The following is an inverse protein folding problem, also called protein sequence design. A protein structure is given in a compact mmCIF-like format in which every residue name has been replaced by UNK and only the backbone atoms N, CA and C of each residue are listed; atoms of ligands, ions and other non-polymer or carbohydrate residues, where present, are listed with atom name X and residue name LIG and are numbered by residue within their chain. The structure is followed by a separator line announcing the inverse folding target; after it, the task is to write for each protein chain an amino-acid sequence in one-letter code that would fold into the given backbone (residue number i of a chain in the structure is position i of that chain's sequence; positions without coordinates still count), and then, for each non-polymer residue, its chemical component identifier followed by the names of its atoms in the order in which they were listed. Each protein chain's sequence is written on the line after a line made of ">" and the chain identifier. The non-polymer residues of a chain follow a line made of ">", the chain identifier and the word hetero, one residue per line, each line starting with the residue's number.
data_IF_643921380274
#
_entry.id   IF_643921380274
#
_cell.length_a   1.000
_cell.length_b   1.000
_cell.length_c   1.000
_cell.angle_alpha   90.00
_cell.angle_beta   90.00
_cell.angle_gamma   90.00
#
_symmetry.space_group_name_H-M   'P 1'
#
loop_
_entity.id
_entity.type
_entity.pdbx_description
1 polymer ?
#
# COMPACT_ATOMS: atom_id res chain seq x y z
N UNK A 1 -5.33 -8.52 9.15
CA UNK A 1 -5.72 -7.20 8.34
C UNK A 1 -6.34 -6.56 8.99
N UNK A 2 -7.60 -6.46 9.10
CA UNK A 2 -8.71 -5.75 9.84
C UNK A 2 -8.65 -4.96 10.88
N UNK A 3 -7.97 -5.84 11.46
CA UNK A 3 -7.24 -4.69 13.35
C UNK A 3 -6.53 -3.95 12.98
N UNK A 4 -5.60 -4.37 12.29
CA UNK A 4 -4.11 -3.56 12.02
C UNK A 4 -4.14 -2.32 11.56
N UNK A 5 -5.08 -2.32 9.71
CA UNK A 5 -5.81 -0.74 9.38
C UNK A 5 -6.75 -0.15 10.39
N UNK A 6 -7.50 -0.79 10.92
CA UNK A 6 -8.30 0.11 11.87
C UNK A 6 -7.72 0.50 12.63
N UNK A 7 -6.78 0.21 13.61
CA UNK A 7 -5.80 0.57 15.05
C UNK A 7 -4.97 1.63 14.43
N UNK A 8 -4.85 1.79 13.25
CA UNK A 8 -3.48 2.42 12.87
C UNK A 8 -4.65 3.87 12.36
N UNK A 9 -5.72 3.62 11.79
CA UNK A 9 -6.77 4.38 11.54
C UNK A 9 -7.19 5.39 12.76
N UNK A 10 -7.65 4.58 13.79
CA UNK A 10 -8.12 4.85 15.15
C UNK A 10 -6.88 5.98 15.75
N UNK A 11 -5.62 5.83 15.71
CA UNK A 11 -4.34 6.90 16.25
C UNK A 11 -4.33 7.60 15.29
N UNK A 12 -4.94 7.82 13.86
CA UNK A 12 -3.93 9.28 13.21
C UNK A 12 -5.43 9.87 12.78
N UNK A 13 -6.51 9.02 12.73
CA UNK A 13 -8.04 9.62 12.53
C UNK A 13 -9.22 9.09 13.42
N UNK A 14 -8.89 9.76 14.69
CA UNK A 14 -9.74 8.91 15.71
C UNK A 14 -11.19 9.48 15.36
N UNK A 15 -12.30 9.30 15.34
CA UNK A 15 -13.90 9.60 14.57
C UNK A 15 -13.98 10.27 16.40
N UNK A 16 -14.17 11.70 16.06
CA UNK A 16 -15.01 12.24 16.91
C UNK A 16 -16.24 11.86 17.35
N UNK A 17 -16.46 10.20 18.02
CA UNK A 17 -17.61 9.59 18.70
C UNK A 17 -17.35 10.28 20.32
N UNK A 18 -18.14 11.07 20.56
CA UNK A 18 -18.55 11.92 21.59
C UNK A 18 -17.57 11.13 22.92
N UNK A 19 -16.80 12.00 24.17
CA UNK A 19 -16.73 11.32 25.43
C UNK A 19 -17.85 11.50 25.57
N UNK A 20 -17.83 10.29 26.36
CA UNK A 20 -17.90 9.64 27.82
C UNK A 20 -17.59 8.36 28.04
N UNK A 21 -16.65 7.35 27.91
CA UNK A 21 -16.55 6.19 28.80
C UNK A 21 -15.59 6.72 30.24
N UNK A 22 -16.43 7.55 30.85
CA UNK A 22 -15.88 7.49 32.22
C UNK A 22 -16.48 6.73 32.98
N UNK A 23 -15.54 5.71 33.33
CA UNK A 23 -15.65 4.31 34.35
C UNK A 23 -14.25 4.95 35.26
N UNK A 24 -15.08 5.97 36.09
CA UNK A 24 -14.41 6.14 37.42
C UNK A 24 -15.82 6.64 38.96
N UNK A 25 -16.08 5.83 39.29
CA UNK A 25 -16.55 5.59 40.79
C UNK A 25 -15.97 6.56 41.79
N UNK A 26 -17.04 7.60 41.67
CA UNK A 26 -17.45 8.07 43.39
C UNK A 26 -18.58 9.03 43.47
N UNK A 27 -18.85 8.74 44.93
CA UNK A 27 -20.67 9.60 44.96
C UNK A 27 -20.56 11.01 44.95
N UNK A 28 -21.78 11.14 44.41
CA UNK A 28 -22.56 12.49 45.00
C UNK A 28 -23.58 12.84 44.24
N UNK A 29 -24.96 12.19 44.97
CA UNK A 29 -26.20 12.43 44.87
C UNK A 29 -26.79 13.72 44.10
N UNK A 30 -27.59 13.42 43.21
CA UNK A 30 -28.90 14.63 42.71
C UNK A 30 -29.88 13.37 42.50
N UNK A 31 -31.17 14.26 42.97
CA UNK A 31 -32.52 13.35 42.72
C UNK A 31 -33.09 12.88 41.62
N UNK A 32 -34.07 12.33 42.17
CA UNK A 32 -34.83 11.91 40.58
C UNK A 32 -35.87 12.66 40.13
N UNK A 33 -35.89 12.02 38.99
CA UNK A 33 -37.09 11.95 37.86
C UNK A 33 -37.81 10.27 37.46
N UNK A 34 -37.61 9.34 38.35
CA UNK A 34 -37.88 8.28 38.40
C UNK A 34 -39.33 8.04 38.07
N UNK A 35 -39.05 7.94 36.52
CA UNK A 35 -40.36 7.52 35.68
C UNK A 35 -39.71 5.87 35.19
N UNK A 36 -40.33 4.81 35.99
CA UNK A 36 -39.96 3.51 35.82
C UNK A 36 -39.99 3.30 34.34
N UNK A 37 -38.93 3.40 33.72
CA UNK A 37 -39.10 2.85 31.82
C UNK A 37 -39.44 1.66 31.78
N UNK A 38 -40.52 1.56 31.11
CA UNK A 38 -40.94 0.28 31.13
C UNK A 38 -40.15 -0.76 30.80
N UNK A 39 -40.13 -1.88 31.04
CA UNK A 39 -38.95 -3.11 30.25
C UNK A 39 -38.96 -3.03 28.53
N UNK A 40 -40.32 -2.54 28.21
CA UNK A 40 -39.96 -2.12 27.07
C UNK A 40 -39.50 -1.74 26.00
N UNK A 41 -39.60 0.01 27.05
CA UNK A 41 -38.45 0.95 26.65
C UNK A 41 -37.07 0.18 26.82
N UNK A 42 -36.43 0.12 28.18
CA UNK A 42 -35.58 -0.48 27.73
C UNK A 42 -34.74 -1.54 27.48
N UNK A 43 -35.59 -2.77 26.80
CA UNK A 43 -35.15 -3.38 25.68
C UNK A 43 -35.16 -2.47 24.11
N UNK A 44 -35.91 -1.68 24.07
CA UNK A 44 -36.14 -0.74 22.72
C UNK A 44 -34.97 -0.16 22.33
N UNK A 45 -34.51 0.59 23.70
CA UNK A 45 -32.76 0.99 23.82
C UNK A 45 -31.40 0.35 23.66
N UNK A 46 -31.51 -0.81 24.02
CA UNK A 46 -31.05 -1.86 23.77
C UNK A 46 -30.78 -2.42 22.73
N UNK A 47 -31.95 -2.61 21.81
CA UNK A 47 -32.34 -2.91 20.46
C UNK A 47 -31.87 -2.37 19.26
N UNK A 48 -31.79 -0.72 20.16
CA UNK A 48 -31.42 0.37 19.18
C UNK A 48 -30.13 0.45 19.11
N UNK A 49 -29.21 0.04 20.33
CA UNK A 49 -28.09 0.24 20.19
C UNK A 49 -27.43 -0.85 19.63
N UNK A 50 -28.06 -1.93 19.62
CA UNK A 50 -27.30 -3.10 18.85
C UNK A 50 -27.53 -3.02 17.66
N UNK A 51 -28.44 -2.33 16.77
CA UNK A 51 -29.01 -1.81 16.02
C UNK A 51 -27.91 -0.46 15.23
N UNK A 52 -27.21 0.54 16.26
CA UNK A 52 -26.14 1.38 15.81
C UNK A 52 -25.03 0.52 15.91
N UNK A 53 -24.73 -0.46 16.96
CA UNK A 53 -23.52 -1.01 16.47
C UNK A 53 -23.22 -2.05 15.24
N UNK A 54 -24.70 -1.98 14.42
CA UNK A 54 -24.41 -3.34 13.86
C UNK A 54 -24.69 -2.52 12.46
N UNK A 55 -24.60 -1.07 12.49
CA UNK A 55 -24.64 -0.22 11.61
C UNK A 55 -23.33 0.26 11.72
N UNK A 56 -22.50 1.08 12.51
CA UNK A 56 -20.95 1.00 12.35
C UNK A 56 -20.43 -0.03 12.07
N UNK A 57 -20.53 -1.56 12.61
CA UNK A 57 -19.92 -2.88 11.62
C UNK A 57 -20.24 -2.70 10.14
N UNK A 58 -21.42 -2.09 10.20
CA UNK A 58 -21.88 -2.00 8.32
C UNK A 58 -21.08 -0.91 7.69
N UNK A 59 -20.77 0.39 8.54
CA UNK A 59 -20.41 1.27 8.09
C UNK A 59 -18.66 1.69 8.09
N UNK A 60 -18.12 0.10 7.84
CA UNK A 60 -16.43 -0.08 8.12
C UNK A 60 -15.94 0.94 7.30
N UNK A 61 -15.01 1.63 8.17
CA UNK A 61 -14.12 2.44 7.02
C UNK A 61 -13.09 1.91 6.56
N UNK A 62 -13.19 0.75 6.34
CA UNK A 62 -12.22 -0.09 5.57
C UNK A 62 -13.58 -1.35 4.67
N UNK A 63 -12.96 -1.35 3.38
CA UNK A 63 -13.99 -2.62 2.90
C UNK A 63 -12.93 -3.45 1.85
N UNK A 64 -12.87 -4.68 2.42
CA UNK A 64 -11.81 -5.53 1.82
C UNK A 64 -12.63 -6.02 0.15
N UNK A 65 -11.96 -5.90 -0.88
CA UNK A 65 -12.14 -5.59 -2.32
C UNK A 65 -11.48 -7.27 -2.53
N UNK A 66 -12.11 -7.84 -3.50
CA UNK A 66 -11.37 -9.35 -3.88
C UNK A 66 -10.63 -8.65 -5.38
N UNK A 67 -9.42 -8.65 -5.31
CA UNK A 67 -8.55 -8.64 -6.39
C UNK A 67 -8.53 -9.45 -7.66
N UNK A 68 -9.28 -10.82 -7.16
CA UNK A 68 -9.44 -12.00 -8.39
C UNK A 68 -8.12 -12.51 -8.65
N UNK A 69 -6.94 -11.90 -8.03
CA UNK A 69 -5.82 -13.15 -7.69
C UNK A 69 -5.15 -13.46 -6.64
N UNK A 70 -4.64 -14.92 -6.44
CA UNK A 70 -4.77 -15.61 -5.41
C UNK A 70 -3.39 -14.59 -4.65
N UNK A 71 -3.38 -14.41 -3.39
CA UNK A 71 -1.84 -13.58 -2.34
C UNK A 71 -2.20 -12.15 -2.96
N UNK A 72 -3.25 -11.68 -3.21
CA UNK A 72 -3.77 -10.23 -3.12
C UNK A 72 -4.69 -10.12 -2.19
N UNK A 73 -4.84 -9.01 -1.54
CA UNK A 73 -6.34 -8.23 -1.25
C UNK A 73 -6.34 -6.85 -0.98
N UNK A 74 -7.37 -6.27 -1.80
CA UNK A 74 -7.61 -4.90 -1.46
C UNK A 74 -8.21 -4.39 -0.71
N UNK A 75 -7.97 -3.15 0.25
CA UNK A 75 -8.61 -2.91 0.90
C UNK A 75 -9.11 -1.35 0.54
N UNK A 76 -10.14 -0.99 0.60
CA UNK A 76 -10.43 0.15 -0.16
C UNK A 76 -11.31 0.96 1.12
N UNK A 77 -10.20 2.35 1.15
CA UNK A 77 -10.53 3.43 2.24
C UNK A 77 -11.87 3.86 1.89
N UNK A 78 -12.78 3.92 2.64
CA UNK A 78 -14.29 4.32 2.67
C UNK A 78 -14.13 6.08 3.15
N UNK A 79 -13.64 6.36 3.61
CA UNK A 79 -13.68 7.33 4.46
C UNK A 79 -12.60 8.17 3.26
N UNK A 80 -12.64 9.48 2.52
CA UNK A 80 -12.10 10.28 1.62
C UNK A 80 -11.53 11.19 2.69
N UNK A 81 -11.23 11.47 3.88
CA UNK A 81 -10.34 12.37 4.50
C UNK A 81 -9.18 11.56 4.91
N UNK A 82 -9.24 10.28 4.84
CA UNK A 82 -7.82 9.29 5.41
C UNK A 82 -6.89 9.32 4.33
N UNK A 83 -5.82 9.56 4.41
CA UNK A 83 -4.73 9.12 3.72
C UNK A 83 -4.20 7.87 3.64
N UNK A 84 -3.87 6.79 2.92
CA UNK A 84 -3.22 5.56 2.61
C UNK A 84 -2.06 5.78 2.89
N UNK A 85 -0.96 6.97 2.59
CA UNK A 85 0.16 6.94 2.72
C UNK A 85 0.45 6.80 4.05
N UNK A 86 -0.25 7.96 5.19
CA UNK A 86 0.19 8.20 6.67
C UNK A 86 0.00 6.81 6.96
N UNK A 87 -1.42 6.34 7.13
CA UNK A 87 -1.77 5.16 7.88
C UNK A 87 -0.88 4.38 7.56
N UNK A 88 -0.49 3.82 5.97
CA UNK A 88 1.00 2.57 6.00
C UNK A 88 2.09 2.95 6.03
N UNK A 89 2.25 4.08 6.23
CA UNK A 89 3.64 5.17 7.04
C UNK A 89 3.77 4.76 8.38
N UNK A 90 2.79 5.00 9.25
CA UNK A 90 2.51 4.58 10.61
C UNK A 90 2.86 3.12 10.71
N UNK A 91 1.92 2.82 10.35
CA UNK A 91 2.16 1.25 10.52
C UNK A 91 3.66 0.78 10.35
N UNK A 92 4.29 1.15 9.01
CA UNK A 92 5.66 0.68 8.85
C UNK A 92 6.79 1.32 10.24
N UNK A 93 6.42 2.67 10.47
CA UNK A 93 7.10 3.27 11.52
C UNK A 93 7.26 2.78 12.83
N UNK A 94 5.55 2.16 13.38
CA UNK A 94 5.28 1.12 14.18
C UNK A 94 6.17 -0.07 14.17
N UNK A 95 6.06 -0.58 13.09
CA UNK A 95 6.79 -2.46 13.24
C UNK A 95 8.05 -1.92 13.16
N UNK A 96 9.18 -0.79 12.66
CA UNK A 96 10.07 -0.56 12.86
C UNK A 96 11.03 -0.44 14.75
N UNK A 97 9.62 0.00 15.14
CA UNK A 97 9.99 0.34 16.33
C UNK A 97 10.16 -0.88 17.36
N UNK A 98 8.76 -1.43 16.80
CA UNK A 98 8.52 -2.48 18.14
C UNK A 98 9.52 -4.17 17.47
N UNK A 99 9.33 -3.80 16.45
CA UNK A 99 10.46 -5.13 15.60
C UNK A 99 9.11 -6.33 15.49
N UNK A 100 8.12 -5.91 16.03
CA UNK A 100 6.70 -6.57 15.92
C UNK A 100 5.86 -6.61 14.83
N UNK A 101 4.99 -7.61 14.69
CA UNK A 101 3.88 -7.07 13.35
C UNK A 101 2.66 -8.64 13.64
N UNK A 102 1.69 -8.23 13.41
CA UNK A 102 0.42 -8.78 14.03
C UNK A 102 0.27 -9.98 13.15
N UNK A 103 0.77 -9.87 11.63
CA UNK A 103 0.36 -11.09 11.15
C UNK A 103 1.64 -11.56 10.37
N UNK A 104 1.65 -12.78 10.65
CA UNK A 104 2.79 -13.94 9.53
C UNK A 104 2.44 -13.63 8.38
N UNK A 105 1.15 -13.99 7.52
CA UNK A 105 0.80 -13.95 6.65
C UNK A 105 1.01 -12.97 5.53
N UNK A 106 1.38 -11.55 6.06
CA UNK A 106 1.15 -10.67 5.03
C UNK A 106 2.69 -10.21 5.14
N UNK A 107 3.07 -10.49 3.47
CA UNK A 107 4.64 -10.02 3.22
C UNK A 107 4.26 -8.55 3.21
N UNK A 108 4.10 -7.79 2.01
CA UNK A 108 3.89 -6.26 2.05
C UNK A 108 2.39 -5.89 2.11
N UNK A 109 2.56 -4.43 2.08
CA UNK A 109 1.69 -3.29 2.16
C UNK A 109 2.00 -2.38 1.56
N UNK A 110 1.42 -2.31 0.12
CA UNK A 110 1.57 -1.54 -0.89
C UNK A 110 0.51 0.09 -0.58
N UNK A 111 0.72 1.10 -0.38
CA UNK A 111 -0.18 1.80 -0.19
C UNK A 111 -0.73 2.51 -2.14
N UNK A 112 -1.75 2.77 -2.11
CA UNK A 112 -2.21 3.13 -3.00
C UNK A 112 -3.10 4.15 -3.26
N UNK A 113 -3.15 4.85 -3.99
CA UNK A 113 -3.48 6.42 -3.68
C UNK A 113 -5.06 6.39 -4.86
N UNK A 114 -5.02 5.93 -6.01
CA UNK A 114 -5.68 5.34 -6.84
C UNK A 114 -5.68 4.10 -8.05
N UNK A 115 -7.01 3.91 -8.01
CA UNK A 115 -7.22 2.53 -8.99
C UNK A 115 -7.33 3.34 -10.30
N UNK A 116 -7.02 3.00 -11.38
CA UNK A 116 -7.69 2.93 -12.89
C UNK A 116 -7.38 1.64 -13.92
N UNK A 117 -7.77 1.93 -14.87
CA UNK A 117 -7.74 0.31 -15.91
C UNK A 117 -6.26 0.47 -16.37
N UNK A 118 -5.66 -0.67 -16.55
CA UNK A 118 -4.24 -1.08 -17.25
C UNK A 118 -3.98 -0.33 -18.53
N UNK A 119 -4.26 0.40 -18.71
CA UNK A 119 -3.82 1.03 -20.23
C UNK A 119 -2.91 2.21 -20.00
N UNK A 120 -1.79 2.31 -20.65
CA UNK A 120 -0.59 3.15 -21.19
C UNK A 120 -1.11 4.54 -20.95
N UNK A 121 -2.13 4.91 -21.39
CA UNK A 121 -2.94 6.39 -21.11
C UNK A 121 -3.47 6.46 -19.95
N UNK A 122 -4.33 5.60 -19.78
CA UNK A 122 -4.93 5.79 -18.42
C UNK A 122 -4.22 5.79 -17.10
N UNK A 123 -3.20 5.34 -17.52
CA UNK A 123 -2.17 5.08 -15.50
C UNK A 123 -1.49 6.28 -15.64
N UNK A 124 -1.02 7.04 -17.15
CA UNK A 124 -0.54 8.23 -17.11
C UNK A 124 -1.62 9.34 -16.77
N UNK A 125 -2.39 9.23 -17.14
CA UNK A 125 -3.72 10.58 -16.38
C UNK A 125 -3.89 10.06 -15.54
N UNK A 126 -3.76 8.78 -14.89
CA UNK A 126 -4.41 9.13 -12.88
C UNK A 126 -2.80 9.05 -12.56
N UNK A 127 -1.35 9.10 -12.62
CA UNK A 127 -0.59 9.40 -12.03
C UNK A 127 -0.01 10.67 -12.00
N UNK A 128 -0.44 11.33 -13.12
CA UNK A 128 -0.40 13.11 -13.48
C UNK A 128 -0.12 13.67 -12.11
N UNK A 129 -1.67 14.18 -11.80
CA UNK A 129 -1.79 14.79 -10.76
C UNK A 129 -1.15 14.12 -9.34
N UNK A 130 -0.93 13.14 -9.05
CA UNK A 130 0.14 12.64 -8.02
C UNK A 130 1.41 13.13 -8.19
N UNK A 131 1.92 12.86 -9.26
CA UNK A 131 3.04 13.59 -9.85
C UNK A 131 3.45 14.97 -9.61
N UNK A 132 2.57 15.75 -10.07
CA UNK A 132 2.31 17.05 -10.16
C UNK A 132 2.52 17.84 -8.64
N UNK A 133 1.42 17.20 -7.95
CA UNK A 133 1.22 17.19 -6.45
C UNK A 133 2.89 17.07 -5.81
N UNK A 134 3.58 16.25 -6.33
CA UNK A 134 5.00 16.04 -5.34
C UNK A 134 5.89 17.24 -5.94
N UNK A 135 6.28 17.23 -7.63
CA UNK A 135 7.00 17.74 -8.42
C UNK A 135 7.08 19.15 -8.71
N UNK A 136 5.86 19.66 -8.38
CA UNK A 136 5.27 21.32 -9.17
C UNK A 136 6.51 21.98 -8.42
N UNK A 137 6.69 22.16 -7.34
CA UNK A 137 7.84 23.17 -6.63
C UNK A 137 9.13 22.18 -6.06
N UNK A 138 9.11 21.48 -7.01
CA UNK A 138 10.84 20.98 -6.45
C UNK A 138 11.57 20.93 -7.40
N UNK A 139 12.92 20.81 -6.94
CA UNK A 139 13.84 20.82 -8.44
C UNK A 139 15.02 19.90 -8.45
N UNK A 140 15.47 19.03 -9.16
CA UNK A 140 16.58 18.36 -9.05
C UNK A 140 16.11 16.87 -8.10
N UNK A 141 15.31 16.73 -7.52
CA UNK A 141 14.58 15.91 -7.18
C UNK A 141 15.23 14.30 -7.80
N UNK A 142 15.47 13.18 -7.07
CA UNK A 142 15.71 11.82 -7.91
C UNK A 142 14.57 11.41 -7.57
N UNK A 143 14.08 10.96 -9.04
CA UNK A 143 12.71 9.27 -9.00
C UNK A 143 13.30 8.10 -9.67
N UNK A 144 12.33 7.47 -9.26
CA UNK A 144 12.24 5.93 -9.59
C UNK A 144 10.79 5.59 -9.95
N UNK A 145 10.39 4.69 -11.26
CA UNK A 145 9.42 4.49 -11.56
C UNK A 145 9.20 2.87 -11.06
N UNK A 146 8.71 2.13 -9.78
CA UNK A 146 8.33 0.95 -10.08
C UNK A 146 7.40 0.40 -11.07
N UNK A 147 7.25 -0.50 -11.60
CA UNK A 147 6.38 -1.48 -12.03
C UNK A 147 5.84 -2.63 -11.69
N UNK A 148 4.87 -3.13 -11.35
CA UNK A 148 4.96 -4.37 -10.70
C UNK A 148 3.67 -5.05 -11.50
N UNK A 149 3.72 -6.41 -11.71
CA UNK A 149 2.61 -6.88 -12.76
C UNK A 149 2.01 -8.30 -12.27
N UNK A 150 1.32 -8.46 -11.65
CA UNK A 150 0.50 -9.61 -11.57
C UNK A 150 -0.60 -10.43 -12.09
N UNK A 151 -0.10 -11.08 -13.02
CA UNK A 151 -1.58 -12.42 -13.73
C UNK A 151 -1.52 -11.35 -15.13
N UNK A 152 -0.86 -10.35 -15.84
CA UNK A 152 -1.18 -9.57 -16.51
C UNK A 152 0.19 -9.76 -17.46
N UNK A 153 -0.57 -9.73 -18.69
CA UNK A 153 0.00 -10.08 -20.10
C UNK A 153 0.50 -8.99 -21.23
N UNK A 154 -0.38 -8.26 -21.12
CA UNK A 154 -0.42 -7.28 -22.16
C UNK A 154 0.38 -5.98 -22.24
N UNK A 155 0.73 -5.19 -21.67
CA UNK A 155 1.06 -3.99 -21.06
C UNK A 155 2.50 -4.05 -21.15
N UNK A 156 3.64 -3.32 -22.03
CA UNK A 156 5.16 -3.20 -21.86
C UNK A 156 5.27 -2.18 -20.86
N UNK A 157 5.68 -2.44 -20.00
CA UNK A 157 6.39 -2.16 -18.47
C UNK A 157 6.83 -0.84 -19.31
N UNK A 158 8.25 -0.70 -20.04
CA UNK A 158 8.84 0.80 -20.61
C UNK A 158 7.96 1.31 -21.35
N UNK A 159 6.75 1.59 -21.49
CA UNK A 159 5.55 2.41 -22.07
C UNK A 159 5.12 3.32 -20.62
N UNK A 160 4.97 2.45 -20.24
CA UNK A 160 4.77 3.03 -18.80
C UNK A 160 5.65 3.75 -18.17
N UNK A 161 6.93 3.50 -17.95
CA UNK A 161 7.94 4.14 -17.20
C UNK A 161 7.84 5.48 -18.25
N UNK A 162 7.98 5.36 -19.42
CA UNK A 162 8.76 6.69 -20.41
C UNK A 162 7.14 7.69 -20.22
N UNK A 163 6.12 6.96 -20.13
CA UNK A 163 4.70 8.10 -19.80
C UNK A 163 4.56 8.40 -18.61
N UNK A 164 5.01 7.75 -17.22
CA UNK A 164 5.46 8.67 -16.56
C UNK A 164 6.48 9.47 -16.04
N UNK A 165 7.68 9.32 -16.65
CA UNK A 165 8.77 10.21 -17.05
C UNK A 165 8.76 11.23 -17.81
N UNK A 166 7.83 11.50 -18.91
CA UNK A 166 7.47 12.61 -19.17
C UNK A 166 6.59 13.20 -18.57
N UNK A 167 5.53 12.66 -17.91
CA UNK A 167 4.67 13.84 -16.81
C UNK A 167 5.89 14.64 -15.93
N UNK A 168 6.92 14.18 -15.42
CA UNK A 168 7.73 14.11 -14.54
C UNK A 168 8.32 15.17 -14.68
N UNK A 169 8.89 15.59 -15.95
CA UNK A 169 9.64 16.55 -17.28
C UNK A 169 11.01 16.51 -16.80
N UNK A 170 11.79 17.40 -17.58
CA UNK A 170 13.62 17.50 -17.58
C UNK A 170 14.26 17.63 -16.08
N UNK A 171 13.41 18.03 -15.37
CA UNK A 171 13.83 19.14 -14.29
C UNK A 171 14.07 18.00 -12.93
N UNK A 172 13.95 16.92 -13.22
CA UNK A 172 13.90 15.87 -12.26
C UNK A 172 15.51 15.02 -12.54
N UNK A 173 15.59 14.22 -11.91
CA UNK A 173 16.64 13.03 -12.00
C UNK A 173 16.31 11.41 -11.81
N UNK A 174 16.36 10.54 -12.69
CA UNK A 174 16.14 8.85 -12.60
C UNK A 174 17.00 8.32 -11.90
N UNK A 175 17.07 8.31 -10.50
CA UNK A 175 17.81 7.27 -9.66
C UNK A 175 17.41 5.98 -9.51
N UNK A 176 17.80 4.61 -9.72
CA UNK A 176 17.00 3.26 -9.48
C UNK A 176 17.57 2.97 -7.93
N UNK A 177 18.94 3.61 -7.60
CA UNK A 177 19.32 3.23 -6.63
C UNK A 177 18.81 3.96 -5.40
N UNK A 178 18.74 4.80 -5.26
CA UNK A 178 18.76 5.99 -4.35
C UNK A 178 17.50 6.92 -4.55
N UNK A 179 16.38 6.67 -5.31
CA UNK A 179 15.59 7.86 -5.04
C UNK A 179 14.82 8.56 -3.98
N UNK A 180 14.56 9.68 -4.20
CA UNK A 180 14.34 10.59 -3.29
C UNK A 180 12.37 10.28 -3.01
N UNK A 181 11.95 9.94 -4.27
CA UNK A 181 10.39 9.86 -4.67
C UNK A 181 10.36 8.68 -5.17
N UNK A 182 9.04 7.66 -5.40
CA UNK A 182 9.07 6.48 -5.92
C UNK A 182 7.97 6.67 -6.71
N UNK A 183 7.24 6.78 -8.01
CA UNK A 183 5.89 6.17 -8.57
C UNK A 183 5.49 4.80 -8.54
N UNK A 184 5.06 4.72 -7.76
CA UNK A 184 4.46 2.93 -7.45
C UNK A 184 3.15 2.89 -8.92
N UNK A 185 3.44 1.34 -9.06
CA UNK A 185 2.63 1.12 -9.71
C UNK A 185 2.19 -0.09 -9.92
N UNK A 186 1.35 -0.77 -9.54
CA UNK A 186 0.96 -2.13 -9.28
C UNK A 186 -0.30 -2.32 -9.86
N UNK A 187 -0.14 -3.65 -11.16
CA UNK A 187 -1.16 -4.20 -12.57
C UNK A 187 -1.30 -5.28 -11.92
N UNK A 188 -2.16 -5.49 -11.45
CA UNK A 188 -3.60 -7.06 -11.36
C UNK A 188 -4.68 -7.04 -11.89
N UNK A 189 -4.58 -8.51 -12.70
CA UNK A 189 -5.67 -8.60 -13.82
C UNK A 189 -5.71 -7.47 -14.67
N UNK A 190 -7.04 -7.14 -14.25
CA UNK A 190 -7.71 -5.95 -15.13
C UNK A 190 -7.91 -3.95 -14.25
N UNK A 191 -7.11 -4.35 -13.37
CA UNK A 191 -6.97 -3.26 -12.53
C UNK A 191 -5.21 -2.43 -12.02
N UNK A 192 -5.23 -1.20 -11.85
CA UNK A 192 -4.15 -0.74 -12.00
C UNK A 192 -4.26 -0.19 -10.64
N UNK A 193 -3.54 0.27 -9.96
CA UNK A 193 -3.31 0.97 -8.50
C UNK A 193 -2.05 2.06 -8.81
N UNK A 194 -2.14 3.36 -8.75
CA UNK A 194 -0.80 4.35 -8.48
C UNK A 194 -0.67 4.58 -7.10
N UNK A 195 0.57 5.41 -6.85
CA UNK A 195 0.57 5.83 -5.57
C UNK A 195 2.14 6.37 -5.73
N UNK A 196 2.25 7.75 -5.40
CA UNK A 196 3.31 8.33 -4.93
C UNK A 196 4.17 8.05 -4.22
N UNK A 197 5.15 7.87 -3.78
CA UNK A 197 5.78 7.43 -2.07
C UNK A 197 7.42 8.00 -1.78
N UNK A 198 7.52 9.04 -0.71
CA UNK A 198 8.71 9.18 -0.44
C UNK A 198 9.90 8.34 0.32
N UNK A 199 9.46 7.34 1.44
CA UNK A 199 9.41 6.33 2.13
C UNK A 199 10.37 5.13 1.29
N UNK A 200 10.54 4.56 0.40
CA UNK A 200 10.60 3.37 -0.49
C UNK A 200 11.24 2.44 0.13
N UNK A 201 12.42 2.87 -0.07
CA UNK A 201 13.56 2.05 0.66
C UNK A 201 13.62 2.40 2.21
N UNK A 202 13.31 2.88 2.72
CA UNK A 202 13.64 3.11 4.41
C UNK A 202 12.26 1.91 5.06
N UNK A 203 11.11 1.95 3.88
CA UNK A 203 10.34 0.47 4.14
C UNK A 203 10.44 -0.65 3.47
N UNK A 204 11.63 -0.67 3.20
CA UNK A 204 12.53 -1.53 2.59
C UNK A 204 11.52 -2.43 1.37
N UNK A 205 11.02 -1.40 0.78
CA UNK A 205 10.02 -1.72 -0.25
C UNK A 205 8.69 -1.80 0.05
N UNK A 206 8.26 -1.27 1.52
CA UNK A 206 7.27 -1.99 1.50
C UNK A 206 6.81 -3.27 2.39
N UNK A 207 8.16 -4.42 2.32
CA UNK A 207 7.90 -5.55 3.03
C UNK A 207 8.16 -5.85 4.40
N UNK A 208 7.24 -5.99 5.20
CA UNK A 208 7.17 -6.08 6.56
C UNK A 208 7.95 -7.01 6.79
N UNK A 209 8.06 -8.00 6.18
CA UNK A 209 8.93 -9.37 6.69
C UNK A 209 10.70 -8.95 6.60
N UNK A 210 11.01 -8.04 5.29
CA UNK A 210 12.25 -8.15 5.70
C UNK A 210 12.72 -6.95 6.43
N UNK A 211 11.47 -5.97 7.44
CA UNK A 211 12.17 -5.50 8.33
C UNK A 211 12.11 -6.42 9.49
N UNK A 212 11.40 -7.06 9.80
CA UNK A 212 11.08 -8.13 10.87
C UNK A 212 12.74 -8.97 10.74
N UNK A 213 12.95 -9.51 9.76
CA UNK A 213 13.82 -10.66 9.44
C UNK A 213 15.14 -9.91 9.51
N UNK A 214 16.09 -10.20 10.77
CA UNK A 214 17.22 -9.39 11.37
C UNK A 214 18.49 -9.87 10.44
N UNK A 215 18.87 -9.12 9.37
CA UNK A 215 19.94 -9.75 8.69
C UNK A 215 21.15 -10.44 9.67
N UNK A 216 21.27 -11.39 9.28
CA UNK A 216 22.58 -12.34 9.45
C UNK A 216 23.56 -11.43 9.06
N UNK A 217 24.32 -10.95 9.47
CA UNK A 217 25.74 -10.66 8.97
C UNK A 217 26.96 -11.85 8.65
N UNK A 218 27.44 -11.61 7.65
CA UNK A 218 28.38 -12.35 7.53
C UNK A 218 28.26 -12.85 5.85
N UNK A 219 28.80 -13.47 4.34
CA UNK A 219 30.14 -12.98 4.54
C UNK A 219 30.21 -12.67 2.61
N UNK A 220 31.51 -12.12 2.48
CA UNK A 220 32.34 -11.75 1.45
C UNK A 220 31.63 -11.86 0.26
N UNK A 221 31.82 -10.75 -0.72
CA UNK A 221 32.48 -10.90 -2.15
C UNK A 221 32.41 -11.88 -3.02
N UNK A 222 31.59 -11.81 -4.06
CA UNK A 222 32.30 -12.68 -5.27
C UNK A 222 31.95 -11.90 -6.38
N UNK A 223 32.84 -10.99 -7.18
CA UNK A 223 32.95 -10.10 -7.78
C UNK A 223 33.92 -10.59 -9.16
N UNK A 224 33.41 -11.04 -10.16
CA UNK A 224 34.19 -11.02 -11.44
C UNK A 224 34.39 -12.54 -12.22
N UNK A 225 34.09 -12.16 -13.60
CA UNK A 225 34.42 -13.08 -14.44
C UNK A 225 33.55 -14.12 -14.77
N UNK A 226 33.24 -14.68 -16.53
CA UNK A 226 33.38 -13.54 -17.33
C UNK A 226 32.50 -13.50 -18.10
N UNK A 227 32.83 -12.32 -18.75
CA UNK A 227 31.98 -11.80 -20.48
C UNK A 227 32.60 -12.30 -21.44
N UNK A 228 31.79 -12.08 -22.54
CA UNK A 228 32.40 -12.87 -24.02
C UNK A 228 32.33 -13.88 -24.42
N UNK A 229 31.05 -14.62 -25.22
CA UNK A 229 31.65 -14.81 -26.71
C UNK A 229 30.45 -15.05 -27.58
N UNK A 230 30.11 -14.12 -29.02
CA UNK A 230 29.16 -13.17 -29.78
C UNK A 230 28.79 -14.68 -30.21
N UNK A 231 27.07 -14.79 -31.04
CA UNK A 231 26.77 -15.10 -31.67
C UNK A 231 27.62 -15.75 -33.39
N UNK A 232 26.89 -16.89 -34.16
CA UNK A 232 26.29 -16.79 -34.86
C UNK A 232 25.77 -18.15 -35.72
N UNK A 233 24.94 -18.85 -36.39
CA UNK A 233 24.06 -19.43 -37.10
C UNK A 233 24.61 -20.00 -38.20
N UNK A 234 24.24 -21.06 -37.98
CA UNK A 234 24.35 -22.10 -39.63
C UNK A 234 25.31 -21.65 -40.83
N UNK A 235 25.32 -22.77 -41.04
CA UNK A 235 25.51 -23.86 -42.62
C UNK A 235 26.08 -24.57 -43.43
N UNK A 236 25.65 -25.68 -43.11
CA UNK A 236 26.15 -26.82 -44.31
C UNK A 236 27.49 -26.91 -44.93
N UNK A 237 27.24 -28.55 -45.14
CA UNK A 237 27.99 -29.55 -46.24
C UNK A 237 29.30 -29.92 -46.21
N UNK A 238 29.31 -31.04 -46.47
CA UNK A 238 30.15 -31.95 -47.31
C UNK A 238 31.54 -32.41 -46.47
N UNK A 239 31.57 -34.05 -46.75
CA UNK A 239 32.22 -35.03 -47.67
C UNK A 239 33.57 -35.40 -46.52
N UNK A 240 33.73 -36.56 -45.92
CA UNK A 240 34.35 -37.93 -46.17
C UNK A 240 35.86 -37.81 -45.91
N UNK A 241 36.24 -39.39 -45.68
CA UNK A 241 37.31 -39.91 -44.97
C UNK A 241 38.17 -39.02 -44.67
N UNK A 242 39.41 -39.93 -43.48
CA UNK A 242 40.03 -41.11 -44.24
C UNK A 242 40.71 -41.55 -42.61
N UNK A 243 40.96 -42.94 -42.98
CA UNK A 243 41.51 -43.78 -42.06
C UNK A 243 40.96 -44.76 -40.51
#
# INVERSE_FOLDING_TARGET
>A
MKHLVHNAADVLYPTQDDEDDGRNGTAAATEDDDKPKSSAELLQEEIDGLKNDAKIRKTGRFSALDSGVKGIILVQFLDQTMDVKKIIGHIFDQVQKTMEFSSRFIQRMIPLEKLCYPSVEEIAACATPFIERQFKDTTGLQFAVEVRKRNSGNIVTMDIINACVAVVGPQHKVNLTTPDVVILIEIFKNVCGVSVVTNFHQHKKFNVRMILEPHVKGDKKQADQNDETKADDATEDANDNDK
#
